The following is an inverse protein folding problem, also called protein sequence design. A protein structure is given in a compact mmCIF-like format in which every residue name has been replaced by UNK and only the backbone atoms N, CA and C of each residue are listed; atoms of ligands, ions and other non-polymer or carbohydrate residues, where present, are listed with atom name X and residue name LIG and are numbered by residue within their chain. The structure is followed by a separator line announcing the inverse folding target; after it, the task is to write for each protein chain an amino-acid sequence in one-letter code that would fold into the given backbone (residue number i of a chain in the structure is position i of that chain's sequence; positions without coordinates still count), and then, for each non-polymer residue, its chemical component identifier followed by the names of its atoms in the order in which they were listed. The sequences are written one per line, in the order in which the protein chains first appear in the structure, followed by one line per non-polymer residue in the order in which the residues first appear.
data_IF_582329143432
#
_entry.id   IF_582329143432
#
_cell.length_a   1.000
_cell.length_b   1.000
_cell.length_c   1.000
_cell.angle_alpha   90.00
_cell.angle_beta   90.00
_cell.angle_gamma   90.00
#
_symmetry.space_group_name_H-M   'P 1'
#
loop_
_entity.id
_entity.type
_entity.pdbx_description
1 polymer ?
#
# COMPACT_ATOMS: atom_id res chain seq x y z
N UNK A 1 8.05 16.82 0.19
CA UNK A 1 7.01 17.46 0.65
C UNK A 1 5.42 17.21 -0.07
N UNK A 2 5.84 16.13 -0.82
CA UNK A 2 4.69 15.39 -1.51
C UNK A 2 4.21 14.63 -1.48
N UNK A 3 4.98 13.52 -0.46
CA UNK A 3 4.83 12.28 0.32
C UNK A 3 4.28 12.68 1.11
N UNK A 4 3.89 13.48 1.84
CA UNK A 4 3.42 13.58 3.31
C UNK A 4 1.59 14.17 2.99
N UNK A 5 1.16 14.54 1.69
CA UNK A 5 -0.22 15.10 1.39
C UNK A 5 -0.80 13.25 1.32
N UNK A 6 0.01 12.37 0.34
CA UNK A 6 -1.12 11.31 -0.50
C UNK A 6 -0.88 9.91 1.21
N UNK A 7 -0.44 10.19 1.94
CA UNK A 7 -0.74 9.14 3.22
C UNK A 7 -1.60 9.81 4.68
N UNK A 8 -1.87 11.24 4.37
CA UNK A 8 -2.77 11.71 4.80
C UNK A 8 -4.33 11.85 4.49
N UNK A 9 -4.08 11.86 3.09
CA UNK A 9 -5.34 11.44 2.47
C UNK A 9 -6.07 10.18 2.55
N UNK A 10 -4.83 9.38 2.48
CA UNK A 10 -5.62 7.32 2.33
C UNK A 10 -6.12 7.41 3.68
N UNK A 11 -4.99 7.65 5.08
CA UNK A 11 -5.18 7.94 6.15
C UNK A 11 -6.98 8.33 6.75
N UNK A 12 -7.20 9.83 5.76
CA UNK A 12 -8.44 10.19 6.29
C UNK A 12 -9.39 9.88 5.24
N UNK A 13 -9.50 9.61 4.42
CA UNK A 13 -10.90 8.13 3.37
C UNK A 13 -11.04 7.08 4.11
N UNK A 14 -10.27 6.83 5.29
CA UNK A 14 -10.99 5.23 6.19
C UNK A 14 -11.38 5.82 7.60
N UNK A 15 -11.35 7.11 7.54
CA UNK A 15 -12.00 7.66 8.56
C UNK A 15 -13.25 8.82 8.64
N UNK A 16 -13.72 8.41 7.41
CA UNK A 16 -15.12 9.26 7.25
C UNK A 16 -16.38 8.14 6.56
N UNK A 17 -16.53 7.16 7.12
CA UNK A 17 -17.85 6.83 6.73
C UNK A 17 -19.14 7.39 6.95
N UNK A 18 -19.66 7.81 6.02
CA UNK A 18 -20.94 8.33 6.30
C UNK A 18 -22.31 7.96 7.08
N UNK A 19 -21.97 5.98 6.89
CA UNK A 19 -22.79 5.91 7.74
C UNK A 19 -22.42 4.53 9.27
N UNK A 20 -21.72 5.28 9.60
CA UNK A 20 -20.70 4.82 10.89
C UNK A 20 -22.07 4.97 12.02
N UNK A 21 -21.72 4.31 13.04
CA UNK A 21 -21.93 3.85 13.90
C UNK A 21 -22.28 5.23 15.36
N UNK A 22 -23.05 6.05 15.81
CA UNK A 22 -23.08 7.07 16.80
C UNK A 22 -21.80 6.83 17.77
N UNK A 23 -21.02 7.84 17.88
CA UNK A 23 -19.99 7.58 18.52
C UNK A 23 -20.80 8.06 20.65
N UNK A 24 -21.28 8.90 20.21
CA UNK A 24 -21.80 9.04 21.03
C UNK A 24 -22.45 7.85 22.47
N UNK A 25 -22.78 6.68 21.80
CA UNK A 25 -22.88 5.53 22.77
C UNK A 25 -21.81 5.14 23.56
N UNK A 26 -20.37 5.45 23.32
CA UNK A 26 -19.13 5.38 23.93
C UNK A 26 -18.74 6.52 24.89
N UNK A 27 -19.91 7.51 24.91
CA UNK A 27 -19.49 8.52 26.11
C UNK A 27 -19.48 8.27 27.41
N UNK A 28 -20.14 7.32 27.73
CA UNK A 28 -19.86 6.14 29.09
C UNK A 28 -18.84 5.39 29.82
N UNK A 29 -17.98 4.95 28.75
CA UNK A 29 -16.30 4.04 29.08
C UNK A 29 -15.42 5.09 28.73
N UNK A 30 -14.51 5.01 30.03
CA UNK A 30 -13.16 5.86 29.98
C UNK A 30 -12.34 5.94 28.39
N UNK A 31 -12.05 4.83 28.15
CA UNK A 31 -11.53 4.75 26.92
C UNK A 31 -12.52 3.51 26.33
N UNK A 32 -12.38 3.52 25.14
CA UNK A 32 -12.54 2.10 24.10
C UNK A 32 -11.72 1.88 22.75
N UNK A 33 -11.36 0.77 22.57
CA UNK A 33 -10.41 0.55 21.79
C UNK A 33 -11.22 -0.31 20.61
N UNK A 34 -10.53 0.26 19.53
CA UNK A 34 -11.25 -0.50 17.86
C UNK A 34 -9.96 -0.69 17.14
N UNK A 35 -10.07 -2.00 16.37
CA UNK A 35 -9.32 -2.65 15.07
C UNK A 35 -9.44 -2.76 13.77
N UNK A 36 -10.58 -1.96 13.62
CA UNK A 36 -11.28 -1.86 12.48
C UNK A 36 -10.38 -0.92 11.21
N UNK A 37 -9.85 0.04 11.75
CA UNK A 37 -8.95 0.77 10.68
C UNK A 37 -7.38 0.56 10.81
N UNK A 38 -6.69 0.55 9.71
CA UNK A 38 -5.55 0.05 9.64
C UNK A 38 -4.55 1.21 9.87
N UNK A 39 -4.76 2.41 10.07
CA UNK A 39 -4.08 3.45 10.56
C UNK A 39 -4.61 3.66 12.14
N UNK A 40 -3.18 4.18 12.76
CA UNK A 40 -4.09 4.50 14.52
C UNK A 40 -4.09 5.93 14.21
N UNK A 41 -5.30 6.11 15.19
CA UNK A 41 -6.09 6.98 14.72
C UNK A 41 -7.11 7.63 16.46
N UNK A 42 -7.08 8.29 16.87
CA UNK A 42 -8.12 8.55 17.68
C UNK A 42 -9.46 9.52 17.66
N UNK A 43 -10.45 9.46 18.25
CA UNK A 43 -11.32 10.20 18.26
C UNK A 43 -12.13 10.39 19.50
N UNK A 44 -12.33 11.40 20.32
CA UNK A 44 -12.68 11.60 21.83
C UNK A 44 -11.67 10.99 22.60
N UNK A 45 -12.87 9.64 23.10
CA UNK A 45 -12.27 8.92 24.41
C UNK A 45 -12.35 7.01 23.23
N UNK A 46 -12.37 7.17 21.58
CA UNK A 46 -12.24 5.92 21.04
C UNK A 46 -10.73 6.19 20.06
N UNK A 47 -10.21 5.10 20.71
CA UNK A 47 -8.47 4.72 19.87
C UNK A 47 -8.62 3.74 19.08
N UNK A 48 -8.22 3.74 17.81
CA UNK A 48 -8.03 3.01 16.38
C UNK A 48 -6.76 2.61 16.71
N UNK A 49 -6.66 1.28 16.74
CA UNK A 49 -5.25 0.56 17.23
C UNK A 49 -4.39 0.55 16.49
N UNK A 50 -4.92 0.48 14.95
CA UNK A 50 -4.56 -0.12 13.66
C UNK A 50 -4.12 -1.26 13.86
N UNK A 51 -2.86 -2.23 12.48
CA UNK A 51 -2.34 -2.63 12.51
C UNK A 51 -1.11 -3.59 13.27
N UNK A 52 -0.78 -4.20 13.24
CA UNK A 52 0.77 -4.39 14.42
C UNK A 52 1.81 -4.79 13.19
N UNK A 53 1.52 -4.64 12.19
CA UNK A 53 1.87 -5.08 10.95
C UNK A 53 1.64 -4.37 9.74
N UNK A 54 2.31 -4.62 8.30
CA UNK A 54 1.79 -4.27 7.18
C UNK A 54 1.04 -5.26 6.83
N UNK A 55 -0.09 -5.21 6.01
CA UNK A 55 -1.13 -6.26 5.25
C UNK A 55 -1.06 -5.84 3.99
N UNK A 56 -0.64 -5.19 3.18
CA UNK A 56 -0.94 -4.36 2.26
C UNK A 56 0.46 -3.65 1.56
N UNK A 57 0.13 -3.79 0.37
CA UNK A 57 1.51 -2.48 -0.46
C UNK A 57 1.27 -0.91 -0.01
N UNK A 58 -0.42 -0.71 0.24
CA UNK A 58 -0.73 0.46 0.47
C UNK A 58 -0.44 0.66 2.48
N UNK A 59 0.13 -0.17 2.92
CA UNK A 59 0.60 0.03 3.97
C UNK A 59 1.70 0.06 3.89
N UNK A 60 2.79 0.30 3.38
CA UNK A 60 4.37 0.53 2.76
C UNK A 60 4.36 2.28 3.33
N UNK A 61 5.33 2.35 4.30
CA UNK A 61 6.45 2.65 4.74
C UNK A 61 5.51 4.24 6.02
N UNK A 62 3.96 3.48 6.57
CA UNK A 62 2.92 3.32 7.75
C UNK A 62 4.00 3.09 8.88
N UNK A 63 4.10 3.93 9.96
CA UNK A 63 4.33 2.93 11.43
C UNK A 63 3.09 2.16 11.58
N UNK A 64 3.52 1.10 11.74
CA UNK A 64 3.36 -0.30 12.26
C UNK A 64 3.34 -0.51 13.83
N UNK A 65 2.65 -0.70 14.67
CA UNK A 65 2.78 -1.92 15.98
C UNK A 65 1.35 -1.97 16.87
N UNK A 66 1.99 -2.29 17.93
CA UNK A 66 0.87 -2.68 19.16
C UNK A 66 0.68 -1.64 20.11
N UNK A 67 -0.17 -1.88 20.95
CA UNK A 67 -0.42 -1.23 22.28
C UNK A 67 -0.37 -2.10 23.25
N UNK A 68 0.39 -1.13 24.77
CA UNK A 68 0.27 -1.78 26.15
C UNK A 68 -0.88 -0.74 26.46
N UNK A 69 -1.36 -1.30 27.40
CA UNK A 69 -2.95 -0.47 28.07
C UNK A 69 -2.85 -0.70 29.44
N UNK A 70 -2.18 0.01 30.55
CA UNK A 70 -2.22 0.09 32.05
C UNK A 70 -3.94 0.18 32.11
N UNK A 71 -4.11 -0.47 32.88
CA UNK A 71 -5.62 -0.62 33.57
C UNK A 71 -5.35 0.50 34.58
N UNK A 72 -4.24 0.52 35.78
CA UNK A 72 -4.33 1.27 36.73
C UNK A 72 -4.36 2.90 36.21
N UNK A 73 -3.53 2.90 35.45
CA UNK A 73 -3.20 5.10 35.20
C UNK A 73 -4.08 5.23 34.00
N UNK A 74 -4.69 3.90 33.31
CA UNK A 74 -5.62 3.92 32.02
C UNK A 74 -4.62 4.69 31.03
N UNK A 75 -2.85 4.50 31.01
CA UNK A 75 -2.33 4.90 30.16
C UNK A 75 -2.10 4.13 28.89
N UNK A 76 -2.08 4.54 27.60
CA UNK A 76 -1.92 3.79 26.26
C UNK A 76 -0.70 3.81 25.90
N UNK A 77 0.09 2.93 25.46
CA UNK A 77 1.44 3.45 25.09
C UNK A 77 1.79 2.72 23.57
N UNK A 78 1.80 3.36 22.75
CA UNK A 78 2.14 2.53 21.70
C UNK A 78 3.63 2.00 21.14
N UNK A 79 4.10 0.41 20.94
CA UNK A 79 4.97 0.42 20.28
C UNK A 79 5.38 -0.18 18.69
N UNK A 80 6.45 0.73 17.75
CA UNK A 80 6.56 0.73 16.78
C UNK A 80 7.23 -1.03 16.01
N UNK A 81 6.55 -1.74 15.28
CA UNK A 81 7.13 -2.47 14.78
C UNK A 81 8.23 -2.27 14.01
N UNK A 82 9.48 -2.83 14.67
CA UNK A 82 10.19 -2.60 13.61
C UNK A 82 10.93 -3.21 12.04
N UNK A 83 9.98 -4.48 11.86
CA UNK A 83 9.76 -5.04 10.55
C UNK A 83 8.85 -4.52 9.97
N UNK A 84 9.78 -3.98 8.26
CA UNK A 84 8.82 -4.10 7.42
C UNK A 84 8.53 -5.01 6.51
N UNK A 85 7.05 -5.68 6.12
CA UNK A 85 6.61 -6.81 5.13
C UNK A 85 7.12 -5.89 3.90
N UNK A 86 6.56 -4.76 3.28
CA UNK A 86 6.86 -4.18 1.97
C UNK A 86 8.12 -3.39 1.73
N UNK A 87 8.82 -3.61 1.04
CA UNK A 87 9.82 -2.47 0.30
C UNK A 87 9.70 -2.21 -0.78
N UNK A 88 9.94 -1.08 -1.21
CA UNK A 88 9.99 -0.19 -2.23
C UNK A 88 11.50 -0.04 -2.53
N UNK A 89 11.76 -0.24 -3.63
CA UNK A 89 13.38 0.16 -4.30
C UNK A 89 13.53 0.92 -5.51
N UNK A 90 14.00 2.14 -5.56
CA UNK A 90 13.93 2.66 -6.72
C UNK A 90 15.13 2.67 -7.55
N UNK A 91 15.35 1.98 -8.44
CA UNK A 91 16.48 2.15 -10.02
C UNK A 91 16.14 3.12 -10.58
N UNK A 92 17.22 3.84 -10.73
CA UNK A 92 17.79 5.00 -11.88
C UNK A 92 19.30 4.66 -12.31
N UNK A 93 19.10 4.05 -13.03
CA UNK A 93 20.72 3.89 -13.62
C UNK A 93 21.66 3.52 -12.28
N UNK A 94 21.26 3.07 -11.85
CA UNK A 94 21.59 2.07 -10.47
C UNK A 94 20.85 2.23 -9.17
N UNK A 95 20.76 0.93 -8.48
CA UNK A 95 20.19 1.21 -7.23
C UNK A 95 21.30 1.10 -5.52
N UNK A 96 21.02 1.38 -4.79
CA UNK A 96 21.65 1.04 -3.36
C UNK A 96 20.70 0.11 -3.02
N UNK A 97 21.53 -1.87 -3.33
CA UNK A 97 21.00 -2.72 -2.94
C UNK A 97 20.99 -3.00 -1.06
N UNK A 98 19.77 -2.96 -0.42
CA UNK A 98 19.46 -3.24 0.85
C UNK A 98 20.66 -4.46 1.22
N UNK A 99 20.90 -4.43 2.96
CA UNK A 99 21.24 -5.75 3.11
C UNK A 99 20.40 -6.62 3.45
N UNK A 100 21.12 -8.05 3.30
CA UNK A 100 20.45 -8.77 3.61
C UNK A 100 19.04 -9.29 4.31
N UNK A 101 19.44 -8.90 5.66
CA UNK A 101 18.81 -9.15 7.11
C UNK A 101 17.94 -7.91 6.73
N UNK A 102 18.21 -6.87 6.05
CA UNK A 102 16.77 -5.94 5.95
C UNK A 102 15.88 -6.46 5.27
N UNK A 103 16.45 -7.31 4.30
CA UNK A 103 14.82 -7.29 3.32
C UNK A 103 14.48 -9.07 3.62
N UNK A 104 14.93 -10.01 4.13
CA UNK A 104 14.84 -11.29 4.47
C UNK A 104 13.53 -11.55 4.48
N UNK A 105 12.64 -12.34 3.76
CA UNK A 105 11.52 -12.58 4.35
C UNK A 105 10.26 -11.56 3.25
N UNK A 106 10.90 -10.39 2.93
CA UNK A 106 10.03 -9.51 2.34
C UNK A 106 9.45 -9.57 1.04
N UNK A 107 8.32 -8.71 0.77
CA UNK A 107 7.96 -8.61 -0.36
C UNK A 107 8.74 -6.99 -1.15
N UNK A 108 9.57 -7.42 -1.98
CA UNK A 108 10.29 -6.34 -2.66
C UNK A 108 9.84 -5.90 -3.90
N UNK A 109 9.48 -4.33 -4.22
CA UNK A 109 8.89 -3.55 -5.28
C UNK A 109 10.04 -3.35 -5.81
N UNK A 110 10.81 -3.57 -7.15
CA UNK A 110 11.66 -2.96 -7.60
C UNK A 110 10.87 -1.36 -8.80
N UNK A 111 10.85 -0.23 -8.34
CA UNK A 111 10.40 0.78 -9.11
C UNK A 111 12.07 1.05 -9.93
N UNK A 112 11.34 1.01 -11.49
CA UNK A 112 12.88 1.12 -12.45
C UNK A 112 12.18 2.84 -13.25
N UNK A 113 12.82 3.44 -12.73
CA UNK A 113 12.76 4.76 -13.35
C UNK A 113 13.70 5.24 -14.56
N UNK A 114 14.82 4.60 -15.16
CA UNK A 114 15.84 4.57 -15.75
C UNK A 114 16.62 3.37 -15.42
N UNK A 115 16.74 2.28 -17.12
CA UNK A 115 17.41 1.20 -16.31
C UNK A 115 18.89 1.57 -16.86
N UNK A 116 19.21 2.76 -17.88
CA UNK A 116 20.95 3.15 -18.31
C UNK A 116 21.01 1.21 -18.82
N UNK A 117 22.16 0.88 -18.19
CA UNK A 117 23.32 0.29 -18.38
C UNK A 117 22.48 -1.46 -18.10
N UNK A 118 22.33 -2.16 -19.06
CA UNK A 118 21.57 -3.32 -19.16
C UNK A 118 22.08 -4.05 -17.96
N UNK A 119 23.43 -4.44 -18.18
CA UNK A 119 24.27 -5.71 -17.58
C UNK A 119 24.50 -5.04 -15.79
N UNK A 120 24.23 -3.45 -15.60
CA UNK A 120 23.92 -3.27 -13.72
C UNK A 120 22.52 -3.30 -13.47
N UNK A 121 21.59 -3.37 -14.12
CA UNK A 121 20.34 -3.30 -14.15
C UNK A 121 20.36 -4.96 -13.42
N UNK A 122 20.41 -5.99 -14.92
CA UNK A 122 20.72 -7.60 -14.62
C UNK A 122 21.23 -7.99 -13.73
N UNK A 123 22.55 -7.15 -13.22
CA UNK A 123 23.26 -7.73 -12.03
C UNK A 123 22.66 -7.21 -10.99
N UNK A 124 21.59 -6.38 -10.84
CA UNK A 124 20.53 -6.05 -9.10
C UNK A 124 19.38 -6.67 -9.34
N UNK A 125 18.93 -7.29 -10.00
CA UNK A 125 17.92 -8.26 -10.24
C UNK A 125 18.52 -9.08 -9.49
N UNK A 126 19.36 -9.80 -10.26
CA UNK A 126 20.04 -11.07 -9.81
C UNK A 126 20.72 -11.05 -8.31
N UNK A 127 21.28 -9.80 -7.83
CA UNK A 127 21.65 -9.95 -6.38
C UNK A 127 20.36 -9.59 -5.52
N UNK A 128 19.40 -9.23 -6.10
CA UNK A 128 17.62 -9.25 -5.11
C UNK A 128 17.40 -10.40 -5.14
N UNK A 129 17.45 -11.01 -6.37
CA UNK A 129 16.76 -12.35 -6.47
C UNK A 129 17.40 -13.68 -5.41
N UNK A 130 18.93 -13.41 -5.20
CA UNK A 130 19.74 -14.36 -4.42
C UNK A 130 19.56 -13.78 -2.79
N UNK A 131 18.88 -12.72 -2.70
CA UNK A 131 19.12 -12.82 -1.12
C UNK A 131 17.10 -12.80 -0.86
N UNK A 132 17.02 -13.86 0.53
CA UNK A 132 16.18 -14.51 1.16
C UNK A 132 14.90 -13.90 1.16
N UNK A 133 14.48 -13.37 -0.29
CA UNK A 133 13.30 -12.23 0.10
C UNK A 133 12.15 -13.61 -0.50
N UNK A 134 10.61 -13.00 0.29
CA UNK A 134 9.53 -13.45 -0.24
C UNK A 134 9.09 -13.49 -1.78
N UNK A 135 9.01 -12.47 -2.26
CA UNK A 135 9.11 -12.09 -3.62
C UNK A 135 9.26 -10.55 -4.01
N UNK A 136 9.88 -10.72 -5.67
CA UNK A 136 10.36 -9.63 -6.39
C UNK A 136 9.53 -9.10 -7.20
N UNK A 137 9.00 -8.01 -6.94
CA UNK A 137 8.04 -7.68 -8.07
C UNK A 137 9.09 -6.26 -8.88
N UNK A 138 9.30 -6.08 -10.06
CA UNK A 138 9.74 -5.63 -11.08
C UNK A 138 8.88 -4.40 -11.76
N UNK A 139 8.80 -3.57 -11.68
CA UNK A 139 7.91 -2.35 -12.22
C UNK A 139 8.46 -1.25 -12.81
N UNK A 140 8.32 -0.86 -13.94
CA UNK A 140 8.74 0.10 -15.17
C UNK A 140 7.87 1.57 -14.27
N UNK A 141 8.31 2.67 -14.27
CA UNK A 141 7.92 3.66 -13.93
C UNK A 141 7.63 4.81 -15.01
N UNK A 142 6.64 4.28 -15.85
CA UNK A 142 6.49 5.01 -17.26
C UNK A 142 5.78 6.88 -17.03
N UNK A 143 6.12 6.93 -15.47
CA UNK A 143 4.97 8.28 -15.30
C UNK A 143 6.34 9.84 -15.45
N UNK A 144 7.25 9.49 -16.42
CA UNK A 144 7.90 10.32 -16.86
C UNK A 144 7.59 11.55 -17.70
N UNK A 145 6.32 10.36 -18.36
CA UNK A 145 5.57 11.58 -19.90
C UNK A 145 4.28 12.17 -19.08
N UNK A 146 4.27 12.97 -18.07
CA UNK A 146 3.35 13.89 -17.37
C UNK A 146 2.55 13.41 -17.05
N UNK A 147 1.66 13.00 -16.39
CA UNK A 147 0.20 12.79 -15.94
C UNK A 147 0.61 12.46 -14.49
N UNK A 148 0.57 12.78 -13.60
CA UNK A 148 0.95 12.35 -12.41
C UNK A 148 0.18 11.53 -11.52
N UNK A 149 -0.42 10.40 -11.89
CA UNK A 149 -1.37 10.02 -11.35
C UNK A 149 -0.30 8.56 -11.36
N UNK A 150 -0.73 7.59 -10.18
CA UNK A 150 -0.22 6.74 -9.57
C UNK A 150 -0.20 5.68 -10.81
N UNK A 151 -0.19 5.74 -11.77
CA UNK A 151 -0.24 4.48 -12.59
C UNK A 151 0.16 3.22 -12.80
N UNK A 152 1.23 3.13 -11.71
CA UNK A 152 1.72 1.50 -11.20
C UNK A 152 0.44 0.76 -10.67
N UNK A 153 -0.80 0.81 -10.01
CA UNK A 153 -1.56 -0.11 -9.25
C UNK A 153 -2.22 -0.08 -10.48
N UNK A 154 -2.86 1.11 -11.18
CA UNK A 154 -3.98 1.48 -12.18
C UNK A 154 -3.18 0.37 -13.24
N UNK A 155 -2.34 0.27 -13.83
CA UNK A 155 -2.16 -0.30 -14.76
C UNK A 155 -1.70 -2.12 -14.61
N UNK A 156 -1.74 -2.72 -13.34
CA UNK A 156 -1.29 -3.68 -13.12
C UNK A 156 -3.12 -4.37 -12.94
N UNK A 157 -4.01 -3.39 -12.52
CA UNK A 157 -5.68 -3.54 -11.88
C UNK A 157 -6.27 -4.00 -13.66
N UNK A 158 -6.16 -3.19 -14.43
CA UNK A 158 -6.62 -2.94 -15.98
C UNK A 158 -6.01 -4.03 -17.02
N UNK A 159 -5.01 -4.65 -16.70
CA UNK A 159 -3.75 -5.55 -17.42
C UNK A 159 -4.48 -7.05 -16.78
N UNK A 160 -4.88 -6.88 -15.59
CA UNK A 160 -5.59 -8.34 -14.66
C UNK A 160 -6.96 -7.83 -15.62
N UNK A 161 -7.60 -6.84 -15.91
CA UNK A 161 -9.31 -6.94 -15.74
C UNK A 161 -9.30 -7.48 -17.24
N UNK A 162 -8.08 -6.53 -18.36
CA UNK A 162 -8.34 -7.39 -20.01
C UNK A 162 -8.12 -8.95 -19.89
N UNK A 163 -6.73 -8.80 -19.64
CA UNK A 163 -6.70 -10.53 -19.27
C UNK A 163 -8.01 -11.27 -18.97
N UNK A 164 -8.25 -11.22 -18.31
CA UNK A 164 -9.71 -11.80 -17.53
C UNK A 164 -10.63 -11.76 -18.53
N UNK A 165 -11.08 -10.38 -19.15
CA UNK A 165 -12.25 -10.45 -20.10
C UNK A 165 -11.36 -11.28 -21.90
N UNK A 166 -10.00 -11.50 -21.84
CA UNK A 166 -9.94 -12.44 -22.82
C UNK A 166 -10.03 -13.84 -22.86
N UNK A 167 -10.00 -14.42 -21.27
CA UNK A 167 -10.42 -15.49 -20.96
C UNK A 167 -11.63 -16.15 -21.02
N UNK A 168 -12.80 -15.02 -20.76
CA UNK A 168 -14.19 -15.52 -20.39
C UNK A 168 -14.44 -15.24 -21.79
N UNK A 169 -15.76 -16.57 -22.01
CA UNK A 169 -15.96 -16.90 -22.90
C UNK A 169 -17.56 -15.76 -22.96
N UNK A 170 -17.50 -14.86 -23.78
CA UNK A 170 -18.85 -13.46 -23.91
C UNK A 170 -19.25 -13.44 -25.17
N UNK A 171 -20.68 -13.51 -25.40
CA UNK A 171 -21.53 -13.54 -26.47
C UNK A 171 -21.16 -11.78 -26.87
N UNK A 172 -20.93 -10.85 -26.56
CA UNK A 172 -20.37 -9.38 -26.64
C UNK A 172 -19.19 -9.04 -27.11
N UNK A 173 -18.70 -8.08 -27.89
CA UNK A 173 -17.21 -7.89 -28.28
C UNK A 173 -16.63 -7.57 -26.76
N UNK A 174 -15.23 -8.31 -26.51
CA UNK A 174 -14.50 -8.13 -25.79
C UNK A 174 -13.83 -6.83 -25.76
N UNK A 175 -13.87 -6.10 -26.82
CA UNK A 175 -13.34 -4.75 -26.72
C UNK A 175 -14.28 -4.17 -26.61
N UNK A 176 -15.35 -3.86 -26.26
CA UNK A 176 -16.58 -3.10 -25.96
C UNK A 176 -16.74 -3.01 -24.29
N UNK A 177 -16.54 -4.53 -23.96
CA UNK A 177 -16.21 -5.02 -22.50
C UNK A 177 -15.17 -4.41 -21.88
N UNK A 178 -14.06 -4.20 -22.40
CA UNK A 178 -12.58 -3.81 -22.07
C UNK A 178 -12.82 -2.49 -21.67
N UNK A 179 -13.33 -1.93 -23.03
CA UNK A 179 -13.78 0.07 -22.95
C UNK A 179 -14.56 0.64 -21.82
N UNK A 180 -15.41 -0.37 -21.41
CA UNK A 180 -16.58 -0.01 -20.75
C UNK A 180 -15.55 -0.16 -19.10
N UNK A 181 -15.13 -1.09 -19.20
CA UNK A 181 -14.32 -1.42 -17.37
C UNK A 181 -13.79 -0.60 -17.54
N UNK A 182 -12.37 -0.16 -18.52
CA UNK A 182 -11.54 1.14 -18.38
C UNK A 182 -12.20 2.22 -17.92
N UNK A 183 -12.72 2.35 -18.49
CA UNK A 183 -14.07 3.98 -18.34
C UNK A 183 -14.35 3.86 -16.71
N UNK A 184 -15.48 2.90 -16.19
CA UNK A 184 -15.82 2.58 -15.01
C UNK A 184 -14.87 2.40 -13.42
N UNK A 185 -13.66 2.08 -14.15
CA UNK A 185 -12.18 2.02 -13.10
C UNK A 185 -11.85 3.44 -12.88
N UNK A 186 -11.84 4.03 -14.15
CA UNK A 186 -11.44 5.41 -14.43
C UNK A 186 -12.02 6.30 -13.34
N UNK A 187 -13.49 6.18 -13.30
CA UNK A 187 -14.39 7.12 -12.81
C UNK A 187 -14.26 6.20 -11.47
N UNK A 188 -14.39 4.98 -11.02
CA UNK A 188 -14.22 5.12 -9.61
C UNK A 188 -12.41 4.98 -9.19
N UNK A 189 -11.60 5.36 -9.80
CA UNK A 189 -10.14 5.90 -9.58
C UNK A 189 -10.22 7.24 -9.08
N UNK A 190 -11.29 8.05 -9.78
CA UNK A 190 -11.19 9.61 -9.56
C UNK A 190 -11.88 10.12 -8.55
N UNK A 191 -12.62 9.25 -7.83
CA UNK A 191 -13.12 9.55 -6.39
C UNK A 191 -12.29 9.51 -5.08
#
# INVERSE_FOLDING_TARGET
HVRSRRQRQMCIRDSVMERGMDHSVFKKFKKVFTGHYHSKSHKDNIYYLGNPYQLYWNDFGCKRGFHVFDTTTLKTTHYRNPFDVFVKLYYNNGVSLPNERDVEGTFVKLIVEDKGDYAKFDYAVKRLQDMNIADLKIVEDLSIAGTGVDVLETEDTLTLLDTYIDEIDLQVSKDNVKSVMRSLYMEASAI
#
